data_IF_000339132842
#
_entry.id   IF_000339132842
#
_cell.length_a   1.000
_cell.length_b   1.000
_cell.length_c   1.000
_cell.angle_alpha   90.00
_cell.angle_beta   90.00
_cell.angle_gamma   90.00
#
_symmetry.space_group_name_H-M   'P 1'
#
loop_
_entity.id
_entity.type
_entity.pdbx_description
1 polymer ?
#
# COMPACT_ATOMS: atom_id res chain seq x y z
N UNK A 1 0.96 -24.89 6.09
CA UNK A 1 -0.30 -24.17 5.36
C UNK A 1 -0.01 -23.59 4.38
N UNK A 2 -0.88 -23.49 3.64
CA UNK A 2 -0.86 -22.95 2.02
C UNK A 2 -1.72 -21.84 1.90
N UNK A 3 -1.05 -20.41 1.94
CA UNK A 3 -1.89 -19.16 1.79
C UNK A 3 -2.24 -18.78 1.05
N UNK A 4 -2.08 -19.75 -0.08
CA UNK A 4 -2.95 -19.50 -1.25
C UNK A 4 -4.16 -20.18 -1.38
N UNK A 5 -5.08 -20.37 -0.34
CA UNK A 5 -6.13 -21.29 -0.56
C UNK A 5 -6.92 -20.29 0.16
N UNK A 6 -7.51 -18.92 -0.08
CA UNK A 6 -8.18 -18.43 0.87
C UNK A 6 -9.19 -17.87 -0.11
N UNK A 7 -10.20 -18.90 -0.74
CA UNK A 7 -11.07 -19.27 -1.24
C UNK A 7 -11.87 -18.11 -2.36
N UNK A 8 -11.00 -16.82 -1.83
CA UNK A 8 -11.88 -15.74 -2.67
C UNK A 8 -11.82 -15.64 -3.86
N UNK A 9 -12.50 -15.69 -4.76
CA UNK A 9 -13.13 -15.43 -6.23
C UNK A 9 -11.79 -14.06 -6.60
N UNK A 10 -10.83 -14.65 -6.81
CA UNK A 10 -9.91 -13.69 -8.03
C UNK A 10 -9.27 -14.96 -8.71
N UNK A 11 -10.22 -14.50 -10.33
CA UNK A 11 -9.99 -14.88 -11.47
C UNK A 11 -8.13 -15.62 -11.49
N UNK A 12 -8.32 -17.02 -11.03
CA UNK A 12 -7.29 -17.83 -11.13
C UNK A 12 -7.45 -18.23 -12.63
N UNK A 13 -6.29 -17.72 -13.68
CA UNK A 13 -6.50 -18.35 -14.77
C UNK A 13 -5.06 -19.54 -14.45
N UNK A 14 -5.47 -20.86 -15.09
CA UNK A 14 -4.43 -22.30 -15.23
C UNK A 14 -2.99 -21.45 -14.98
N UNK A 15 -2.64 -20.39 -15.90
CA UNK A 15 -0.67 -20.16 -15.77
C UNK A 15 -0.71 -18.86 -15.26
N UNK A 16 -1.97 -18.57 -14.27
CA UNK A 16 -1.27 -17.50 -13.34
C UNK A 16 -0.30 -17.40 -12.04
N UNK A 17 0.57 -16.65 -12.42
CA UNK A 17 2.27 -17.03 -11.36
C UNK A 17 1.69 -15.85 -10.58
N UNK A 18 1.90 -16.48 -9.61
CA UNK A 18 1.44 -16.07 -7.77
C UNK A 18 2.70 -15.75 -7.32
N UNK A 19 3.47 -14.89 -6.59
CA UNK A 19 3.72 -14.64 -5.55
C UNK A 19 3.75 -13.71 -4.10
N UNK A 20 4.32 -13.72 -3.48
CA UNK A 20 4.11 -13.14 -2.30
C UNK A 20 5.66 -12.43 -1.83
N UNK A 21 5.12 -11.12 -1.60
CA UNK A 21 6.26 -10.17 -1.45
C UNK A 21 5.99 -8.96 -0.44
N UNK A 22 7.05 -8.26 -0.25
CA UNK A 22 7.00 -7.00 0.79
C UNK A 22 6.31 -7.48 2.38
N UNK A 23 6.77 -8.52 2.76
CA UNK A 23 6.76 -8.36 4.15
C UNK A 23 6.96 -7.45 5.34
N UNK A 24 6.15 -7.42 6.73
CA UNK A 24 6.60 -6.28 7.65
C UNK A 24 5.88 -6.87 8.08
N UNK A 25 6.75 -6.84 9.62
CA UNK A 25 5.86 -7.13 10.87
C UNK A 25 5.51 -6.12 11.64
N UNK A 26 4.39 -6.42 12.08
CA UNK A 26 3.39 -5.38 13.08
C UNK A 26 4.44 -4.79 14.26
N UNK A 27 4.52 -3.19 14.07
CA UNK A 27 4.75 -2.71 15.26
C UNK A 27 4.90 -3.35 16.94
N UNK A 28 3.99 -4.59 17.08
CA UNK A 28 3.83 -5.40 18.08
C UNK A 28 4.44 -6.52 18.37
N UNK A 29 5.12 -7.29 16.95
CA UNK A 29 5.53 -8.60 16.76
C UNK A 29 4.48 -8.98 16.32
N UNK A 30 3.27 -8.83 16.75
CA UNK A 30 2.08 -10.07 16.71
C UNK A 30 1.81 -10.94 14.88
N UNK A 31 1.86 -9.61 14.26
CA UNK A 31 1.44 -9.83 12.72
C UNK A 31 2.49 -9.59 11.82
N UNK A 32 2.37 -9.87 10.72
CA UNK A 32 2.81 -9.84 9.48
C UNK A 32 1.80 -9.05 8.39
N UNK A 33 2.29 -8.27 7.57
CA UNK A 33 1.62 -7.85 5.92
C UNK A 33 2.17 -8.42 5.28
N UNK A 34 1.48 -8.66 4.20
CA UNK A 34 2.28 -8.67 2.69
C UNK A 34 1.35 -8.62 1.86
N UNK A 35 2.07 -8.21 0.55
CA UNK A 35 1.44 -8.37 -0.64
C UNK A 35 1.75 -9.61 -1.63
N UNK A 36 0.10 -10.05 -1.86
CA UNK A 36 0.09 -11.36 -2.59
C UNK A 36 -0.37 -10.41 -3.96
N UNK A 37 0.26 -11.01 -4.82
CA UNK A 37 0.59 -10.58 -6.39
C UNK A 37 0.27 -11.61 -7.45
N UNK A 38 -0.59 -11.22 -8.32
CA UNK A 38 -0.62 -12.58 -9.06
C UNK A 38 -0.65 -12.35 -10.77
N UNK A 39 0.07 -12.25 -11.60
CA UNK A 39 -0.24 -12.17 -13.52
C UNK A 39 -1.72 -12.34 -13.98
N UNK A 40 -1.98 -11.68 -14.88
CA UNK A 40 -3.35 -11.95 -15.84
C UNK A 40 -3.11 -12.35 -16.98
N UNK A 41 -3.53 -12.67 -17.20
CA UNK A 41 -3.93 -13.56 -18.79
C UNK A 41 -3.68 -12.37 -20.26
N UNK A 42 -4.31 -11.37 -20.43
CA UNK A 42 -3.67 -10.03 -20.88
C UNK A 42 -2.65 -9.29 -20.61
N UNK A 43 -1.78 -9.83 -19.37
CA UNK A 43 -0.45 -9.21 -19.02
C UNK A 43 -1.04 -8.44 -18.31
N UNK A 44 0.07 -7.61 -17.32
CA UNK A 44 -0.34 -6.87 -15.92
C UNK A 44 -0.62 -7.85 -15.01
N UNK A 45 -0.54 -7.22 -13.54
CA UNK A 45 -0.83 -7.84 -12.36
C UNK A 45 -1.99 -7.35 -11.65
N UNK A 46 -2.56 -8.12 -10.68
CA UNK A 46 -3.32 -7.51 -9.72
C UNK A 46 -2.62 -8.28 -8.05
N UNK A 47 -3.08 -7.28 -7.21
CA UNK A 47 -2.08 -7.51 -6.03
C UNK A 47 -3.43 -7.06 -4.55
N UNK A 48 -3.63 -8.43 -3.51
CA UNK A 48 -4.08 -7.84 -2.63
C UNK A 48 -2.90 -7.77 -2.02
N UNK A 49 -3.92 -7.15 -0.18
CA UNK A 49 -3.39 -6.91 1.02
C UNK A 49 -3.37 -7.70 1.83
N UNK A 50 -2.33 -8.78 2.51
CA UNK A 50 -2.60 -9.69 3.33
C UNK A 50 -2.11 -9.72 4.86
N UNK A 51 -2.87 -9.49 6.25
CA UNK A 51 -2.23 -9.98 6.91
C UNK A 51 -2.22 -11.09 7.31
N UNK A 52 -1.04 -11.52 8.64
CA UNK A 52 -2.04 -13.05 9.30
C UNK A 52 -1.11 -13.30 10.71
N UNK A 53 -1.38 -13.66 11.46
CA UNK A 53 -0.43 -13.75 12.91
C UNK A 53 1.31 -14.48 12.65
N UNK A 54 2.21 -14.26 13.12
CA UNK A 54 3.96 -14.53 13.01
C UNK A 54 3.67 -16.49 12.73
N UNK A 55 2.56 -17.16 13.34
CA UNK A 55 2.02 -18.18 13.21
C UNK A 55 1.58 -18.48 11.73
N UNK A 56 1.32 -18.02 11.20
CA UNK A 56 0.40 -18.14 10.13
C UNK A 56 -1.00 -18.12 10.25
N UNK A 57 -1.68 -18.12 11.12
CA UNK A 57 -3.07 -18.25 11.67
C UNK A 57 -3.68 -17.35 11.69
N UNK A 58 -5.11 -16.38 11.36
CA UNK A 58 -5.89 -15.48 11.24
C UNK A 58 -5.59 -14.78 10.02
N UNK A 59 -5.42 -15.25 8.92
CA UNK A 59 -5.67 -14.70 7.79
C UNK A 59 -6.38 -14.09 7.34
N UNK A 60 -6.09 -12.93 6.74
CA UNK A 60 -6.91 -11.71 7.25
C UNK A 60 -6.92 -11.02 4.94
N UNK A 61 -8.22 -10.96 4.32
CA UNK A 61 -7.79 -9.88 3.12
C UNK A 61 -8.04 -8.42 3.65
N UNK A 62 -7.53 -7.67 4.30
CA UNK A 62 -7.51 -6.35 4.18
C UNK A 62 -7.91 -5.77 2.80
N UNK A 63 -7.12 -5.77 1.84
CA UNK A 63 -7.70 -5.18 0.39
C UNK A 63 -7.80 -6.32 -0.58
N UNK A 64 -8.92 -6.36 -1.11
CA UNK A 64 -8.92 -7.93 -1.48
C UNK A 64 -9.46 -7.02 -3.76
N UNK A 65 -9.85 -6.23 -3.73
CA UNK A 65 -9.74 -6.08 -4.70
C UNK A 65 -8.94 -6.17 -6.33
N UNK A 66 -7.15 -7.08 -5.81
CA UNK A 66 -6.40 -6.67 -6.50
C UNK A 66 -5.90 -5.29 -6.70
N UNK A 67 -6.41 -4.08 -6.15
CA UNK A 67 -5.34 -2.67 -6.61
C UNK A 67 -4.47 -2.28 -5.09
N UNK A 68 -3.77 -3.48 -4.45
CA UNK A 68 -3.26 -2.68 -3.28
C UNK A 68 -2.04 -2.43 -3.59
N UNK A 69 -1.00 -1.73 -3.14
CA UNK A 69 0.54 -0.94 -3.36
C UNK A 69 0.77 -0.55 -1.94
N UNK A 70 1.95 0.03 -1.80
CA UNK A 70 2.82 0.90 -0.43
C UNK A 70 2.15 0.92 0.65
N UNK A 71 2.39 0.35 1.34
CA UNK A 71 1.51 0.09 2.80
C UNK A 71 2.77 0.10 3.86
N UNK A 72 2.40 0.48 5.45
CA UNK A 72 3.04 0.71 6.55
C UNK A 72 1.59 0.58 7.45
N UNK A 73 2.29 -0.21 8.56
CA UNK A 73 1.84 -0.61 9.50
C UNK A 73 1.59 1.33 10.53
N UNK A 74 0.38 2.03 10.77
CA UNK A 74 0.55 2.80 12.01
C UNK A 74 0.68 2.44 13.09
N UNK A 75 -0.28 1.58 13.80
CA UNK A 75 -0.05 1.26 14.91
C UNK A 75 -0.59 -0.52 14.87
N UNK A 76 -0.81 -1.05 16.11
CA UNK A 76 -1.05 -2.43 15.84
C UNK A 76 -1.98 -3.18 15.19
N UNK A 77 -3.06 -1.90 15.08
CA UNK A 77 -4.37 -2.33 14.10
C UNK A 77 -5.02 -1.59 12.97
N UNK A 78 -3.95 -0.88 12.74
CA UNK A 78 -4.54 0.01 11.78
C UNK A 78 -2.93 -0.06 10.84
N UNK A 79 -3.58 0.31 9.24
CA UNK A 79 -2.73 -0.21 8.16
C UNK A 79 -3.05 1.19 7.10
N UNK A 80 -1.73 2.02 6.73
CA UNK A 80 -1.75 2.96 5.73
C UNK A 80 -1.75 2.01 4.57
N UNK A 81 -2.23 2.28 3.54
CA UNK A 81 -1.68 1.74 1.79
C UNK A 81 -2.47 2.59 1.14
N UNK A 82 -1.37 2.69 -0.24
CA UNK A 82 -2.23 2.94 -1.49
C UNK A 82 -3.07 1.83 -2.16
N UNK A 83 -4.40 2.35 -2.41
CA UNK A 83 -5.41 1.18 -2.62
C UNK A 83 -6.04 2.29 -4.15
N UNK A 84 -7.23 1.27 -5.12
CA UNK A 84 -8.14 1.68 -5.59
C UNK A 84 -9.36 1.93 -4.47
N UNK A 85 -10.34 2.92 -4.42
CA UNK A 85 -11.33 2.70 -3.53
C UNK A 85 -11.97 2.32 -4.95
N UNK A 86 -12.71 1.22 -4.41
CA UNK A 86 -14.36 0.42 -5.22
C UNK A 86 -15.22 0.46 -4.34
N UNK A 87 -15.42 1.42 -3.19
CA UNK A 87 -16.45 1.76 -2.63
C UNK A 87 -16.96 3.34 -3.12
N UNK A 88 -16.68 3.60 -4.09
CA UNK A 88 -17.14 4.92 -4.37
C UNK A 88 -16.02 5.26 -6.43
N UNK A 89 -15.03 6.24 -6.47
CA UNK A 89 -14.84 6.43 -7.78
C UNK A 89 -13.83 5.23 -7.68
N UNK A 90 -13.05 4.86 -9.01
CA UNK A 90 -12.09 3.77 -8.78
C UNK A 90 -10.90 4.48 -9.57
N UNK A 91 -10.34 5.23 -8.30
CA UNK A 91 -9.09 5.88 -8.22
C UNK A 91 -8.25 5.39 -7.28
N UNK A 92 -7.07 5.64 -7.77
CA UNK A 92 -5.73 5.47 -6.73
C UNK A 92 -6.08 6.27 -5.54
N UNK A 93 -5.54 6.37 -4.46
CA UNK A 93 -5.57 7.06 -3.12
C UNK A 93 -4.74 6.20 -1.96
N UNK A 94 -4.74 7.24 -1.33
CA UNK A 94 -3.94 6.67 0.16
C UNK A 94 -4.85 6.51 1.45
N UNK A 95 -4.95 5.74 1.83
CA UNK A 95 -5.93 5.03 2.34
C UNK A 95 -6.12 4.32 4.12
N UNK A 96 -6.44 4.53 4.62
CA UNK A 96 -6.58 4.19 5.92
C UNK A 96 -6.95 2.72 6.55
N UNK A 97 -6.64 1.63 6.73
CA UNK A 97 -7.57 0.63 6.90
C UNK A 97 -7.45 -0.14 8.34
N UNK A 98 -8.25 -0.72 8.79
CA UNK A 98 -8.15 -1.27 9.99
C UNK A 98 -7.68 -2.74 9.22
N UNK A 99 -7.18 -3.81 10.74
CA UNK A 99 -6.20 -5.30 9.98
C UNK A 99 -7.83 -5.92 10.18
N UNK A 100 -8.51 -6.13 9.28
CA UNK A 100 -9.65 -7.10 9.07
C UNK A 100 -10.08 -7.25 7.96
N UNK A 101 -10.83 -7.85 7.46
CA UNK A 101 -11.32 -8.20 5.62
C UNK A 101 -11.94 -6.77 5.59
N UNK A 102 -11.07 -6.20 4.57
CA UNK A 102 -12.05 -5.12 3.79
C UNK A 102 -12.45 -4.02 4.83
N UNK A 103 -11.32 -4.13 5.62
CA UNK A 103 -11.49 -2.55 6.68
C UNK A 103 -11.06 -1.19 6.65
N UNK A 104 -10.89 -0.78 5.64
CA UNK A 104 -11.42 0.41 4.88
C UNK A 104 -11.66 1.46 5.70
N UNK A 105 -11.14 2.26 6.35
CA UNK A 105 -11.78 3.73 7.13
C UNK A 105 -11.88 5.11 6.53
N UNK A 106 -11.06 5.42 5.94
CA UNK A 106 -10.88 7.16 5.28
C UNK A 106 -9.88 6.87 4.28
N UNK A 107 -9.66 8.21 3.81
CA UNK A 107 -9.13 8.55 2.47
C UNK A 107 -8.11 9.55 3.26
N UNK A 108 -6.73 9.39 3.55
CA UNK A 108 -5.97 10.12 4.12
C UNK A 108 -5.26 11.05 2.81
N UNK A 109 -5.24 12.56 3.20
CA UNK A 109 -4.18 13.17 2.36
C UNK A 109 -5.30 13.72 0.68
N UNK A 110 -6.22 13.51 0.61
CA UNK A 110 -7.02 13.33 -0.41
C UNK A 110 -6.34 15.32 -0.91
N UNK A 111 -6.28 15.10 -2.29
CA UNK A 111 -6.15 16.36 -2.86
C UNK A 111 -4.72 16.95 -2.37
N UNK A 112 -4.15 16.73 -1.73
CA UNK A 112 -2.40 16.69 -0.80
C UNK A 112 -1.59 16.04 -1.31
N UNK A 113 -1.76 14.98 -1.07
CA UNK A 113 -0.64 13.80 -1.35
C UNK A 113 -1.05 12.93 -2.35
N UNK A 114 0.01 12.56 -3.18
CA UNK A 114 -0.32 12.22 -4.52
C UNK A 114 -0.07 10.58 -4.36
N UNK A 115 -0.95 9.89 -4.91
CA UNK A 115 -1.03 8.19 -5.48
C UNK A 115 0.26 8.13 -5.80
N UNK A 116 1.66 7.33 -5.32
CA UNK A 116 2.72 6.78 -5.29
C UNK A 116 3.65 7.28 -4.45
N UNK A 117 4.85 6.48 -4.21
CA UNK A 117 5.69 6.87 -3.25
C UNK A 117 5.50 5.96 -1.55
N UNK A 118 6.23 5.71 -0.87
CA UNK A 118 6.94 5.08 -0.22
C UNK A 118 6.40 5.95 1.55
N UNK A 119 6.27 5.92 2.62
CA UNK A 119 5.79 6.22 3.73
C UNK A 119 6.28 5.73 4.96
N UNK A 120 6.49 6.52 5.77
CA UNK A 120 6.81 6.10 7.44
C UNK A 120 6.01 6.68 8.03
N UNK A 121 5.48 6.75 9.14
CA UNK A 121 5.05 7.36 10.19
C UNK A 121 5.99 7.56 11.21
N UNK A 122 6.41 9.10 11.25
CA UNK A 122 7.25 9.62 12.38
C UNK A 122 6.31 9.48 13.98
N UNK A 123 7.41 9.97 15.46
CA UNK A 123 6.79 9.49 16.27
C UNK A 123 5.31 10.47 16.39
N UNK A 124 4.57 9.74 17.40
CA UNK A 124 3.28 9.59 17.81
C UNK A 124 2.08 9.67 16.55
N UNK A 125 2.88 9.48 15.81
CA UNK A 125 1.64 9.19 14.38
C UNK A 125 1.02 10.44 13.64
N UNK A 126 1.71 11.91 14.38
CA UNK A 126 0.93 13.15 13.83
C UNK A 126 1.45 13.12 12.17
N UNK A 127 2.55 12.92 11.77
CA UNK A 127 3.31 12.77 10.79
C UNK A 127 3.58 11.88 9.74
N UNK A 128 3.92 11.97 8.42
CA UNK A 128 4.05 10.88 7.65
C UNK A 128 5.61 11.87 7.04
N UNK A 129 6.92 10.78 6.40
CA UNK A 129 7.32 11.35 6.05
C UNK A 129 7.28 10.63 4.65
N UNK A 130 7.25 10.81 3.33
CA UNK A 130 7.13 10.34 2.00
C UNK A 130 7.76 10.65 1.11
N UNK A 131 7.28 9.98 -0.29
CA UNK A 131 8.36 10.75 -1.51
C UNK A 131 7.35 11.05 -2.35
N UNK A 132 7.79 11.41 -3.95
CA UNK A 132 6.93 10.69 -4.91
C UNK A 132 7.57 10.32 -6.42
N UNK A 133 6.80 9.48 -7.03
CA UNK A 133 7.84 9.19 -8.13
C UNK A 133 8.31 10.05 -8.93
N UNK A 134 8.81 9.94 -9.87
CA UNK A 134 9.11 11.07 -10.93
C UNK A 134 8.46 11.83 -11.35
N UNK A 135 8.48 12.82 -11.69
CA UNK A 135 6.89 13.59 -12.72
C UNK A 135 7.85 14.46 -13.43
N UNK A 136 6.73 14.71 -14.45
CA UNK A 136 7.34 15.94 -15.33
C UNK A 136 8.63 15.45 -16.40
N UNK A 137 9.15 16.65 -16.98
CA UNK A 137 10.07 16.45 -17.96
C UNK A 137 11.44 16.26 -17.35
N UNK A 138 11.32 17.25 -16.35
CA UNK A 138 12.83 16.97 -15.22
C UNK A 138 12.91 15.86 -14.30
N UNK A 139 11.67 14.96 -14.38
CA UNK A 139 11.75 14.05 -13.79
C UNK A 139 12.00 13.61 -12.36
N UNK A 140 11.29 15.16 -11.52
CA UNK A 140 11.73 15.62 -10.10
C UNK A 140 10.83 14.33 -9.42
N UNK A 141 11.72 13.96 -8.16
CA UNK A 141 11.40 13.13 -7.05
C UNK A 141 11.16 14.08 -5.86
N UNK A 142 10.17 14.48 -4.86
CA UNK A 142 10.02 15.06 -4.12
C UNK A 142 9.79 14.00 -2.74
N UNK A 143 10.92 14.45 -2.06
CA UNK A 143 10.36 13.95 -0.46
C UNK A 143 9.74 15.03 0.46
N UNK A 144 9.00 14.41 1.21
CA UNK A 144 7.80 15.56 1.55
C UNK A 144 7.74 15.18 3.26
N UNK A 145 6.86 16.12 4.22
CA UNK A 145 6.59 15.84 5.16
C UNK A 145 4.96 15.92 5.10
N UNK A 146 4.42 15.27 5.52
CA UNK A 146 2.60 15.29 5.80
C UNK A 146 1.94 15.50 7.39
N UNK A 147 1.52 16.49 7.65
CA UNK A 147 1.00 16.51 8.70
C UNK A 147 -0.63 16.12 8.79
N UNK A 148 -1.14 14.86 9.25
CA UNK A 148 -2.24 14.13 9.38
C UNK A 148 -3.32 15.57 9.74
N UNK A 149 -3.35 15.50 10.73
CA UNK A 149 -4.58 16.66 11.28
C UNK A 149 -4.78 17.99 10.44
N UNK A 150 -3.61 18.68 9.94
CA UNK A 150 -4.20 20.03 9.24
C UNK A 150 -4.37 19.66 7.77
N UNK A 151 -3.79 18.26 7.00
CA UNK A 151 -3.80 18.31 5.37
C UNK A 151 -2.72 19.11 5.25
N UNK A 152 -1.81 18.97 6.02
CA UNK A 152 -0.38 19.93 5.19
C UNK A 152 0.49 19.15 4.71
N UNK A 153 1.39 19.72 3.81
CA UNK A 153 1.85 18.80 2.71
C UNK A 153 3.36 20.02 2.68
N UNK A 154 5.08 19.50 3.51
CA UNK A 154 5.71 20.36 3.46
C UNK A 154 6.90 19.85 2.58
N UNK A 155 7.08 20.18 1.11
CA UNK A 155 8.33 19.55 0.36
C UNK A 155 9.24 19.53 0.89
N UNK A 156 10.27 18.91 1.17
CA UNK A 156 11.63 19.02 1.88
C UNK A 156 12.94 19.18 0.71
N UNK A 157 12.31 18.84 -0.34
CA UNK A 157 13.81 18.86 -1.81
C UNK A 157 12.97 18.65 -2.64
N UNK A 158 14.08 18.53 -4.21
CA UNK A 158 13.35 18.07 -5.26
C UNK A 158 14.90 17.75 -6.36
N UNK A 159 14.53 16.87 -6.21
CA UNK A 159 15.96 15.89 -6.72
C UNK A 159 15.16 15.22 -8.05
N UNK A 160 16.59 15.74 -9.22
CA UNK A 160 16.16 15.15 -10.75
C UNK A 160 16.72 13.94 -10.72
N UNK A 161 15.60 12.72 -11.29
CA UNK A 161 16.28 11.37 -11.19
C UNK A 161 16.52 11.44 -13.14
N UNK A 162 17.71 11.20 -13.73
CA UNK A 162 18.19 11.04 -14.51
C UNK A 162 17.71 10.13 -15.61
N UNK A 163 17.21 10.16 -16.75
CA UNK A 163 16.57 8.63 -17.74
C UNK A 163 17.72 7.58 -17.26
N UNK A 164 18.88 7.56 -16.89
CA UNK A 164 19.64 6.35 -16.96
C UNK A 164 19.96 5.68 -15.78
N UNK A 165 19.30 6.12 -14.76
CA UNK A 165 18.53 5.66 -13.47
C UNK A 165 17.00 4.74 -13.78
N UNK A 166 16.32 4.65 -14.88
CA UNK A 166 15.12 3.95 -14.94
C UNK A 166 15.70 2.39 -14.55
N UNK A 167 14.85 1.83 -13.46
CA UNK A 167 14.68 0.88 -12.44
C UNK A 167 13.66 0.26 -13.61
#
# INVERSE_FOLDING_TARGET
KTLANTGTVMENHLDSKHHAYHLLVGPDGKRFIMLHRWTQPKGGHLTRLITANMDGSDLRIVIPNGYASHFIWRDATHILSQAKNWLGNDQWGNFLFEDKDSGIIEEVGKGVLDSGGHFSYLHQNEWLVSDTYPKGVRRLQTPHLYHLKSNRRIDLAQYPQPPEYKG
#
